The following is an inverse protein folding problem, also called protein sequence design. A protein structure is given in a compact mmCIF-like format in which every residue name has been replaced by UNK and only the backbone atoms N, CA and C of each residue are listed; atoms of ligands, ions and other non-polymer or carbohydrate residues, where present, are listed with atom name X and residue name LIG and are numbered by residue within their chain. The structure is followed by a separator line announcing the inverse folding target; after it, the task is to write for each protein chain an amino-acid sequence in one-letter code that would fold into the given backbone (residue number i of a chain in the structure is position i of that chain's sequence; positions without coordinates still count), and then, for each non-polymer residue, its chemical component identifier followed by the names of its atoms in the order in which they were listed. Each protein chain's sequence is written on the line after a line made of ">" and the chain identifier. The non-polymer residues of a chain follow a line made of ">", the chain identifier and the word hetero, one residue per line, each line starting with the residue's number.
data_IF_354304811604
#
_entry.id   IF_354304811604
#
_cell.length_a   1.000
_cell.length_b   1.000
_cell.length_c   1.000
_cell.angle_alpha   90.00
_cell.angle_beta   90.00
_cell.angle_gamma   90.00
#
_symmetry.space_group_name_H-M   'P 1'
#
loop_
_entity.id
_entity.type
_entity.pdbx_description
1 polymer ?
#
# COMPACT_ATOMS: atom_id res chain seq x y z
N UNK A 1 12.06 -24.39 6.49
CA UNK A 1 11.45 -23.83 5.47
C UNK A 1 11.94 -22.36 5.56
N UNK A 2 12.21 -21.76 3.97
CA UNK A 2 12.43 -20.70 3.91
C UNK A 2 11.31 -19.87 4.45
N UNK A 3 11.29 -18.51 5.19
CA UNK A 3 10.26 -18.16 5.86
C UNK A 3 9.46 -17.60 4.42
N UNK A 4 8.14 -17.13 4.14
CA UNK A 4 7.41 -16.77 3.14
C UNK A 4 7.97 -15.26 3.04
N UNK A 5 8.51 -14.68 1.84
CA UNK A 5 8.23 -13.33 1.74
C UNK A 5 7.23 -12.56 1.98
N UNK A 6 7.36 -11.21 3.07
CA UNK A 6 6.69 -10.43 3.35
C UNK A 6 7.26 -8.43 2.76
N UNK A 7 6.24 -8.25 1.91
CA UNK A 7 6.58 -6.58 1.86
C UNK A 7 5.24 -6.24 2.34
N UNK A 8 5.66 -4.86 2.22
CA UNK A 8 5.16 -3.41 2.61
C UNK A 8 4.47 -2.38 1.96
N UNK A 9 3.48 -1.67 1.85
CA UNK A 9 3.08 -0.39 1.17
C UNK A 9 2.70 0.20 2.16
N UNK A 10 3.49 1.50 2.89
CA UNK A 10 3.04 1.64 4.12
C UNK A 10 2.79 3.80 3.56
N UNK A 11 1.56 3.98 3.04
CA UNK A 11 1.18 5.55 2.52
C UNK A 11 0.52 6.49 3.48
N UNK A 12 1.25 7.24 3.47
CA UNK A 12 0.96 8.69 4.86
C UNK A 12 -0.43 8.80 4.08
N UNK A 13 -1.76 9.14 4.92
CA UNK A 13 -3.20 9.22 4.80
C UNK A 13 -2.95 10.95 4.30
N UNK A 14 -2.00 11.34 3.98
CA UNK A 14 -1.83 12.93 3.62
C UNK A 14 -2.52 13.88 2.48
N UNK A 15 -3.21 13.26 1.64
CA UNK A 15 -3.68 13.26 0.22
C UNK A 15 -3.62 11.81 -0.70
N UNK A 16 -3.88 12.18 -1.89
CA UNK A 16 -3.97 11.29 -3.15
C UNK A 16 -3.23 10.29 -3.15
N UNK A 17 -3.51 9.27 -3.70
CA UNK A 17 -2.66 7.93 -4.10
C UNK A 17 -1.62 8.66 -5.63
N UNK A 18 -0.34 9.24 -5.32
CA UNK A 18 0.49 9.30 -6.81
C UNK A 18 0.80 8.21 -7.27
N UNK A 19 1.41 8.62 -8.40
CA UNK A 19 2.19 7.73 -9.91
C UNK A 19 2.99 7.10 -8.88
N UNK A 20 4.41 7.99 -7.97
CA UNK A 20 4.72 7.29 -7.39
C UNK A 20 4.52 6.57 -5.90
N UNK A 21 3.55 6.40 -5.77
CA UNK A 21 2.98 5.22 -4.65
C UNK A 21 2.51 4.18 -5.20
N UNK A 22 1.62 4.18 -6.27
CA UNK A 22 1.15 3.39 -7.10
C UNK A 22 2.28 2.37 -7.49
N UNK A 23 3.59 3.09 -8.32
CA UNK A 23 4.45 2.15 -8.55
C UNK A 23 5.04 1.35 -7.71
N UNK A 24 4.97 2.48 -6.33
CA UNK A 24 5.95 1.37 -4.72
C UNK A 24 4.77 -0.19 -4.80
N UNK A 25 3.43 0.72 -4.57
CA UNK A 25 2.54 -0.47 -4.23
C UNK A 25 2.86 -2.07 -5.26
N UNK A 26 2.66 -1.84 -6.70
CA UNK A 26 2.69 -2.14 -7.26
C UNK A 26 3.60 -3.40 -7.51
N UNK A 27 5.10 -2.43 -6.96
CA UNK A 27 6.38 -3.53 -7.39
C UNK A 27 5.86 -4.22 -5.92
N UNK A 28 5.92 -4.12 -4.19
CA UNK A 28 5.83 -4.71 -3.52
C UNK A 28 4.93 -6.07 -3.49
N UNK A 29 3.87 -5.80 -4.27
CA UNK A 29 2.63 -6.24 -4.58
C UNK A 29 2.87 -7.95 -5.42
N UNK A 30 3.59 -7.58 -6.63
CA UNK A 30 4.12 -8.50 -7.25
C UNK A 30 5.35 -8.90 -6.95
N UNK A 31 6.63 -8.69 -6.34
CA UNK A 31 7.51 -8.92 -5.45
C UNK A 31 7.09 -10.13 -4.32
N UNK A 32 5.81 -10.33 -3.87
CA UNK A 32 5.07 -10.75 -2.78
C UNK A 32 4.36 -11.79 -3.29
N UNK A 33 3.82 -11.51 -4.79
CA UNK A 33 3.05 -12.59 -5.88
C UNK A 33 4.42 -13.73 -5.84
N UNK A 34 5.14 -12.92 -7.09
CA UNK A 34 6.30 -13.66 -7.85
C UNK A 34 7.01 -14.63 -6.47
N UNK A 35 7.07 -14.47 -5.59
CA UNK A 35 8.04 -15.19 -4.47
C UNK A 35 7.08 -16.03 -3.50
N UNK A 36 5.55 -16.22 -3.75
CA UNK A 36 4.71 -16.83 -2.86
C UNK A 36 4.74 -16.59 -1.68
N UNK A 37 4.66 -15.03 -1.60
CA UNK A 37 4.73 -14.20 -0.34
C UNK A 37 3.44 -13.35 0.24
N UNK A 38 3.35 -12.64 1.16
CA UNK A 38 2.35 -11.64 1.22
C UNK A 38 2.77 -10.46 1.25
N UNK A 39 1.93 -9.48 0.50
CA UNK A 39 1.74 -7.55 0.82
C UNK A 39 0.87 -7.13 1.87
N UNK A 40 1.83 -6.32 2.94
CA UNK A 40 0.83 -5.86 3.68
C UNK A 40 0.11 -4.58 3.55
N UNK A 41 -0.64 -3.85 3.35
CA UNK A 41 -1.07 -2.02 3.60
C UNK A 41 -1.01 -2.18 4.97
N UNK A 42 -0.35 -0.93 5.17
CA UNK A 42 -0.40 -0.03 6.74
C UNK A 42 -0.30 1.23 6.03
N UNK A 43 -1.56 1.98 6.52
CA UNK A 43 -2.05 2.96 6.25
C UNK A 43 -1.24 3.60 7.84
N UNK A 44 0.19 4.82 7.42
CA UNK A 44 0.85 5.24 8.30
C UNK A 44 0.68 6.82 8.83
N UNK A 45 -0.72 6.74 9.88
CA UNK A 45 -1.18 8.05 10.25
C UNK A 45 -0.96 8.54 11.37
N UNK A 46 0.68 8.69 11.60
CA UNK A 46 1.22 8.84 12.59
C UNK A 46 1.05 10.62 13.16
N UNK A 47 0.92 11.48 11.69
CA UNK A 47 0.92 12.83 11.88
C UNK A 47 -0.46 13.17 11.56
N UNK A 48 -1.20 13.59 12.91
CA UNK A 48 -2.82 13.91 12.91
C UNK A 48 -3.02 14.56 12.04
N UNK A 49 -2.46 16.04 12.38
CA UNK A 49 -2.86 17.52 11.50
C UNK A 49 -3.24 16.88 10.18
N UNK A 50 -2.15 15.72 9.45
CA UNK A 50 -2.72 15.86 8.39
C UNK A 50 -3.26 14.66 7.98
N UNK A 51 -3.31 13.83 8.74
CA UNK A 51 -4.18 12.84 8.38
C UNK A 51 -5.49 12.55 8.82
N UNK A 52 -6.40 12.05 7.28
CA UNK A 52 -7.90 12.23 7.05
C UNK A 52 -8.27 10.78 6.73
N UNK A 53 -9.64 10.76 7.04
CA UNK A 53 -10.42 9.18 6.15
C UNK A 53 -10.51 9.64 5.30
N UNK A 54 -10.37 10.82 4.72
CA UNK A 54 -11.13 11.08 3.14
C UNK A 54 -9.63 10.87 2.23
N UNK A 55 -8.35 10.67 2.98
CA UNK A 55 -7.16 10.51 1.92
C UNK A 55 -7.30 9.03 2.28
N UNK A 56 -7.21 8.36 3.32
CA UNK A 56 -7.01 6.94 3.64
C UNK A 56 -7.87 6.20 2.65
N UNK A 57 -9.62 7.05 2.35
CA UNK A 57 -10.41 5.87 1.66
C UNK A 57 -9.80 6.24 -0.19
N UNK A 58 -9.10 7.13 -0.53
CA UNK A 58 -8.77 7.96 -1.70
C UNK A 58 -7.57 6.97 -2.01
N UNK A 59 -6.40 6.32 -1.13
CA UNK A 59 -5.30 5.29 -1.00
C UNK A 59 -6.24 4.23 -1.39
N UNK A 60 -7.70 3.14 -0.29
CA UNK A 60 -8.22 2.67 -0.63
C UNK A 60 -8.67 1.93 -2.03
N UNK A 61 -9.23 3.30 -2.41
CA UNK A 61 -9.61 3.36 -3.88
C UNK A 61 -8.42 2.83 -4.75
N UNK A 62 -7.73 4.26 -4.98
CA UNK A 62 -6.99 4.04 -5.70
C UNK A 62 -5.59 2.71 -6.16
N UNK A 63 -5.24 1.35 -4.91
CA UNK A 63 -5.31 0.44 -4.76
C UNK A 63 -6.17 -0.75 -5.43
N UNK A 64 -7.49 -0.70 -5.03
CA UNK A 64 -8.45 -1.55 -5.31
C UNK A 64 -8.68 -1.30 -7.13
N UNK A 65 -8.86 0.12 -7.80
CA UNK A 65 -8.64 0.90 -8.76
C UNK A 65 -8.04 -0.35 -9.44
N UNK A 66 -6.29 -0.19 -9.33
CA UNK A 66 -5.38 -0.86 -9.67
C UNK A 66 -5.34 -2.47 -9.56
N UNK A 67 -6.20 -2.64 -8.98
CA UNK A 67 -6.31 -4.31 -8.38
C UNK A 67 -5.28 -5.48 -7.76
N UNK A 68 -4.71 -4.30 -7.36
CA UNK A 68 -3.59 -4.99 -6.17
C UNK A 68 -4.50 -5.51 -4.66
N UNK A 69 -4.44 -6.39 -4.35
CA UNK A 69 -4.92 -7.14 -3.05
C UNK A 69 -3.88 -6.83 -1.79
N UNK A 70 -3.85 -6.85 -1.36
CA UNK A 70 -3.00 -7.09 0.06
C UNK A 70 -3.95 -7.31 1.55
#
# INVERSE_FOLDING_TARGET
>A
MSDKVVTRFAPSPTGFLHIGGARTALFNWLYAKHTGGKMLLRIEDTDRERSTDEATAAILDGLAWLGLTW
#
